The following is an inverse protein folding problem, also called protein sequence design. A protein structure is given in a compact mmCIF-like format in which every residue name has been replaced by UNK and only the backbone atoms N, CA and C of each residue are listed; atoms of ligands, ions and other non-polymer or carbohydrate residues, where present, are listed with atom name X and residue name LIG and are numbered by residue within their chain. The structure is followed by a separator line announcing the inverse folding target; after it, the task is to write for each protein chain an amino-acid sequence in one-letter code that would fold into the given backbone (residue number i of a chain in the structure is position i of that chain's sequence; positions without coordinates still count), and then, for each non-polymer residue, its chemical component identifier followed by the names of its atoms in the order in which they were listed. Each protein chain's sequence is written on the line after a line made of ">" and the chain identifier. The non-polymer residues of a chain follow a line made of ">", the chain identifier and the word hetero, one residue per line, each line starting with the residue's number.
data_IF_534081237638
#
_entry.id   IF_534081237638
#
_cell.length_a   1.000
_cell.length_b   1.000
_cell.length_c   1.000
_cell.angle_alpha   90.00
_cell.angle_beta   90.00
_cell.angle_gamma   90.00
#
_symmetry.space_group_name_H-M   'P 1'
#
loop_
_entity.id
_entity.type
_entity.pdbx_description
1 polymer ?
#
# COMPACT_ATOMS: atom_id res chain seq x y z
N UNK A 1 -58.31 -21.31 -13.54
CA UNK A 1 -57.79 -21.95 -14.57
C UNK A 1 -57.17 -23.13 -13.49
N UNK A 2 -56.38 -22.57 -12.35
CA UNK A 2 -55.24 -23.64 -11.78
C UNK A 2 -55.60 -24.68 -10.93
N UNK A 3 -57.33 -24.98 -10.83
CA UNK A 3 -57.67 -26.14 -9.83
C UNK A 3 -57.50 -27.06 -10.50
N UNK A 4 -57.45 -27.42 -11.71
CA UNK A 4 -57.68 -28.92 -12.41
C UNK A 4 -56.34 -29.22 -12.49
N UNK A 5 -54.74 -28.63 -12.08
CA UNK A 5 -53.89 -29.21 -12.15
C UNK A 5 -53.11 -29.47 -10.66
N UNK A 6 -53.90 -28.61 -9.83
CA UNK A 6 -53.43 -28.61 -9.02
C UNK A 6 -54.27 -29.99 -8.04
N UNK A 7 -55.40 -30.43 -8.43
CA UNK A 7 -56.20 -31.61 -7.84
C UNK A 7 -55.53 -32.82 -8.42
N UNK A 8 -55.29 -32.59 -9.72
CA UNK A 8 -54.37 -33.97 -10.26
C UNK A 8 -52.98 -34.30 -9.36
N UNK A 9 -52.30 -33.12 -9.02
CA UNK A 9 -50.95 -33.53 -8.28
C UNK A 9 -51.53 -34.17 -7.22
N UNK A 10 -52.46 -33.61 -6.12
CA UNK A 10 -52.53 -33.99 -4.85
C UNK A 10 -53.63 -35.81 -5.25
N UNK A 11 -54.31 -36.05 -5.69
CA UNK A 11 -54.44 -37.33 -6.16
C UNK A 11 -52.86 -38.43 -6.81
N UNK A 12 -52.06 -37.52 -7.79
CA UNK A 12 -50.75 -38.34 -7.38
C UNK A 12 -49.98 -38.85 -6.15
N UNK A 13 -49.84 -37.32 -5.35
CA UNK A 13 -49.35 -37.77 -4.34
C UNK A 13 -50.08 -38.72 -3.30
N UNK A 14 -51.12 -38.44 -3.22
CA UNK A 14 -51.96 -39.79 -2.59
C UNK A 14 -52.13 -41.18 -3.05
N UNK A 15 -51.80 -41.53 -4.47
CA UNK A 15 -51.40 -42.43 -5.12
C UNK A 15 -50.39 -43.33 -5.02
N UNK A 16 -49.66 -42.85 -4.80
CA UNK A 16 -47.70 -43.05 -4.53
C UNK A 16 -46.91 -42.44 -3.62
N UNK A 17 -47.34 -42.47 -2.22
CA UNK A 17 -46.37 -41.79 -1.50
C UNK A 17 -45.34 -42.26 -0.94
N UNK A 18 -44.64 -43.52 -1.28
CA UNK A 18 -43.47 -44.15 -1.34
C UNK A 18 -42.43 -43.61 -2.67
N UNK A 19 -42.94 -43.23 -3.83
CA UNK A 19 -42.77 -43.03 -5.13
C UNK A 19 -42.30 -41.30 -4.82
N UNK A 20 -42.96 -40.86 -4.00
CA UNK A 20 -43.04 -39.15 -4.22
C UNK A 20 -42.06 -38.54 -2.67
N UNK A 21 -41.65 -39.37 -1.71
CA UNK A 21 -41.07 -39.51 -0.94
C UNK A 21 -39.22 -39.48 -1.42
N UNK A 22 -39.15 -40.95 -1.86
CA UNK A 22 -38.11 -40.97 -2.23
C UNK A 22 -37.76 -40.54 -3.87
N UNK A 23 -38.61 -39.70 -4.79
CA UNK A 23 -38.09 -38.37 -5.37
C UNK A 23 -37.75 -37.41 -4.33
N UNK A 24 -38.28 -36.69 -3.69
CA UNK A 24 -38.27 -35.91 -2.40
C UNK A 24 -36.55 -35.93 -1.76
N UNK A 25 -36.99 -37.38 -1.36
CA UNK A 25 -35.56 -37.68 -0.90
C UNK A 25 -34.23 -37.21 -1.39
N UNK A 26 -34.23 -37.91 -2.93
CA UNK A 26 -33.21 -37.93 -4.11
C UNK A 26 -32.96 -36.33 -4.20
N UNK A 27 -34.33 -35.30 -4.34
CA UNK A 27 -34.29 -33.94 -4.61
C UNK A 27 -33.19 -33.24 -3.54
N UNK A 28 -33.61 -33.69 -1.84
CA UNK A 28 -33.13 -33.29 -0.74
C UNK A 28 -31.52 -33.55 -1.07
N UNK A 29 -31.08 -34.92 -1.04
CA UNK A 29 -29.78 -35.49 -1.28
C UNK A 29 -29.02 -34.61 -2.64
N UNK A 30 -29.55 -34.55 -3.33
CA UNK A 30 -28.99 -33.69 -4.45
C UNK A 30 -28.51 -32.15 -3.96
N UNK A 31 -29.50 -31.44 -3.90
CA UNK A 31 -29.54 -30.31 -2.85
C UNK A 31 -28.45 -30.04 -2.38
N UNK A 32 -28.42 -31.01 -1.14
CA UNK A 32 -27.47 -30.81 -0.07
C UNK A 32 -25.77 -31.25 -0.78
N UNK A 33 -25.42 -32.08 -1.82
CA UNK A 33 -24.48 -32.56 -2.89
C UNK A 33 -24.06 -30.97 -3.26
N UNK A 34 -25.19 -30.24 -3.43
CA UNK A 34 -24.57 -28.97 -4.36
C UNK A 34 -24.58 -27.95 -2.98
N UNK A 35 -25.15 -28.09 -2.01
CA UNK A 35 -25.10 -27.25 -0.84
C UNK A 35 -23.51 -27.19 -0.38
N UNK A 36 -23.02 -28.48 -0.09
CA UNK A 36 -21.14 -28.72 -0.27
C UNK A 36 -20.32 -28.16 -0.84
N UNK A 37 -20.99 -28.39 -2.19
CA UNK A 37 -20.03 -27.58 -3.33
C UNK A 37 -20.12 -25.62 -3.39
N UNK A 38 -20.71 -25.46 -2.52
CA UNK A 38 -21.06 -23.97 -2.79
C UNK A 38 -19.38 -23.57 -2.35
N UNK A 39 -19.10 -22.62 -3.43
CA UNK A 39 -17.48 -22.08 -3.00
C UNK A 39 -17.81 -20.63 -3.15
N UNK A 40 -17.83 -20.22 -1.81
CA UNK A 40 -17.99 -18.59 -1.29
C UNK A 40 -16.77 -17.86 -1.43
N UNK A 41 -16.84 -17.66 -3.18
CA UNK A 41 -15.89 -16.33 -3.44
C UNK A 41 -16.27 -15.17 -2.83
N UNK A 42 -14.92 -14.83 -1.79
CA UNK A 42 -14.68 -13.21 -1.46
C UNK A 42 -14.65 -12.12 -2.01
N UNK A 43 -13.84 -12.49 -3.68
CA UNK A 43 -13.58 -11.34 -4.23
C UNK A 43 -14.31 -10.76 -4.79
N UNK A 44 -14.27 -9.31 -4.78
CA UNK A 44 -14.65 -8.20 -4.95
C UNK A 44 -14.96 -7.82 -6.26
N UNK A 45 -14.27 -8.59 -7.37
CA UNK A 45 -14.14 -8.47 -8.61
C UNK A 45 -15.64 -9.09 -9.23
N UNK A 46 -15.63 -10.26 -8.58
CA UNK A 46 -17.16 -10.92 -8.96
C UNK A 46 -18.46 -10.09 -9.07
N UNK A 47 -18.39 -8.67 -8.12
CA UNK A 47 -19.59 -7.81 -8.66
C UNK A 47 -19.62 -6.65 -8.78
N UNK A 48 -18.40 -6.24 -9.69
CA UNK A 48 -18.25 -5.42 -10.95
C UNK A 48 -19.07 -6.21 -12.97
N UNK A 49 -19.13 -5.35 -13.24
CA UNK A 49 -19.55 -5.62 -14.47
C UNK A 49 -18.47 -5.92 -15.60
N UNK A 50 -18.43 -6.89 -15.82
CA UNK A 50 -17.63 -8.03 -16.45
C UNK A 50 -17.05 -7.33 -18.09
N UNK A 51 -18.23 -6.64 -18.83
CA UNK A 51 -18.43 -6.72 -19.93
C UNK A 51 -17.44 -4.82 -20.29
N UNK A 52 -17.35 -4.01 -19.06
CA UNK A 52 -16.70 -2.90 -19.49
C UNK A 52 -15.09 -3.14 -19.10
N UNK A 53 -13.95 -2.43 -20.62
CA UNK A 53 -12.87 -2.72 -20.74
C UNK A 53 -12.22 -2.10 -19.74
N UNK A 54 -13.03 -0.91 -19.02
CA UNK A 54 -12.09 0.12 -18.37
C UNK A 54 -12.05 -0.93 -16.84
N UNK A 55 -13.01 -1.75 -16.72
CA UNK A 55 -12.39 -3.20 -15.10
C UNK A 55 -11.51 -3.66 -15.73
N UNK A 56 -11.47 -4.78 -16.72
CA UNK A 56 -10.77 -5.58 -17.37
C UNK A 56 -9.09 -4.80 -17.36
N UNK A 57 -8.70 -4.01 -17.76
CA UNK A 57 -7.56 -3.09 -18.14
C UNK A 57 -6.88 -2.70 -16.62
N UNK A 58 -8.03 -2.08 -15.70
CA UNK A 58 -7.50 -2.13 -14.30
C UNK A 58 -7.14 -3.47 -13.53
N UNK A 59 -7.69 -4.76 -13.83
CA UNK A 59 -7.29 -5.48 -13.00
C UNK A 59 -6.26 -6.05 -13.41
N UNK A 60 -5.90 -6.10 -15.05
CA UNK A 60 -4.32 -6.83 -15.71
C UNK A 60 -3.55 -5.55 -15.27
N UNK A 61 -3.85 -4.40 -15.41
CA UNK A 61 -2.45 -3.95 -14.81
C UNK A 61 -2.43 -3.53 -13.50
N UNK A 62 -3.25 -3.93 -12.64
CA UNK A 62 -3.13 -4.26 -11.01
C UNK A 62 -2.66 -5.67 -10.96
N UNK A 63 -2.61 -6.29 -11.74
CA UNK A 63 -1.94 -7.63 -11.50
C UNK A 63 -0.90 -7.87 -12.24
N UNK A 64 -0.22 -6.71 -13.15
CA UNK A 64 1.13 -6.64 -13.47
C UNK A 64 2.22 -5.46 -12.84
N UNK A 65 1.38 -4.50 -12.13
CA UNK A 65 2.07 -3.91 -11.39
C UNK A 65 1.90 -3.43 -9.74
N UNK A 66 0.75 -4.10 -9.53
CA UNK A 66 0.56 -4.10 -7.96
C UNK A 66 1.29 -6.05 -7.46
N UNK A 67 2.45 -5.83 -7.32
CA UNK A 67 3.39 -6.51 -6.90
C UNK A 67 2.97 -6.92 -4.94
N UNK A 68 2.26 -6.01 -4.89
CA UNK A 68 2.29 -6.85 -3.30
C UNK A 68 0.34 -6.58 -2.75
N UNK A 69 0.15 -7.56 -2.21
CA UNK A 69 -1.57 -7.27 -1.42
C UNK A 69 -0.89 -6.46 -0.09
N UNK A 70 -0.83 -4.82 -0.21
CA UNK A 70 -0.60 -4.50 0.68
C UNK A 70 -1.42 -4.66 1.92
N UNK A 71 -1.07 -4.90 3.15
CA UNK A 71 -2.40 -5.13 4.39
C UNK A 71 -1.35 -3.16 5.05
N UNK A 72 -2.17 -2.40 5.15
CA UNK A 72 -2.08 -1.64 5.90
C UNK A 72 -2.61 -1.34 7.17
N UNK A 73 -1.58 -1.40 7.99
CA UNK A 73 -1.88 -1.68 9.58
C UNK A 73 -2.39 -0.16 10.14
N UNK A 74 -3.33 0.31 10.58
CA UNK A 74 -3.44 1.93 11.34
C UNK A 74 -3.57 1.68 13.09
N UNK A 75 -2.78 2.44 13.71
CA UNK A 75 -2.44 2.57 15.04
C UNK A 75 -2.88 3.81 15.75
N UNK A 76 -3.90 4.02 16.23
CA UNK A 76 -4.33 5.20 17.06
C UNK A 76 -3.91 4.62 18.68
N UNK A 77 -3.40 5.68 19.14
CA UNK A 77 -3.10 6.41 20.46
C UNK A 77 -4.43 6.66 21.01
N UNK A 78 -4.68 6.02 22.51
CA UNK A 78 -5.79 6.72 23.24
C UNK A 78 -5.56 7.55 24.04
N UNK A 79 -4.07 8.32 24.22
CA UNK A 79 -4.29 9.41 24.94
C UNK A 79 -3.41 10.64 24.36
N UNK A 80 -3.43 11.69 24.37
CA UNK A 80 -2.95 12.71 23.74
C UNK A 80 -1.76 13.05 24.69
N UNK A 81 -0.45 12.22 23.78
CA UNK A 81 1.08 12.25 24.50
C UNK A 81 2.13 11.45 24.00
N UNK A 82 1.94 10.44 23.51
CA UNK A 82 2.68 9.81 23.16
C UNK A 82 2.82 9.19 21.76
N UNK A 83 3.60 10.49 20.55
CA UNK A 83 3.77 10.19 19.48
C UNK A 83 5.19 9.16 19.71
N UNK A 84 6.01 9.45 20.63
CA UNK A 84 7.26 8.97 20.56
C UNK A 84 7.35 7.68 21.11
N UNK A 85 6.49 7.02 21.68
CA UNK A 85 6.42 5.46 22.21
C UNK A 85 5.36 5.05 20.86
N UNK A 86 4.74 5.67 20.83
CA UNK A 86 3.92 5.10 19.30
C UNK A 86 4.81 4.56 17.94
N UNK A 87 6.00 5.91 17.73
CA UNK A 87 6.84 5.68 16.71
C UNK A 87 7.76 4.65 17.14
N UNK A 88 8.35 4.22 18.86
CA UNK A 88 8.94 3.43 18.62
C UNK A 88 8.59 1.69 18.74
N UNK A 89 7.78 1.59 19.27
CA UNK A 89 6.54 1.05 18.95
C UNK A 89 6.38 0.27 17.04
N UNK A 90 6.10 1.32 16.53
CA UNK A 90 5.86 0.96 14.85
C UNK A 90 7.46 0.21 14.10
N UNK A 91 8.64 1.09 14.70
CA UNK A 91 10.18 0.64 14.40
C UNK A 91 10.05 -0.74 15.15
N UNK A 92 9.67 -0.90 16.25
CA UNK A 92 10.32 -2.26 16.90
C UNK A 92 8.88 -3.21 16.27
N UNK A 93 7.66 -3.20 16.43
CA UNK A 93 7.06 -4.22 15.13
C UNK A 93 7.80 -4.17 13.80
N UNK A 94 7.58 -3.43 13.16
CA UNK A 94 8.27 -3.36 11.62
C UNK A 94 9.56 -4.42 11.53
N UNK A 95 10.26 -3.94 12.44
CA UNK A 95 11.54 -4.61 12.37
C UNK A 95 11.27 -6.07 12.63
N UNK A 96 10.63 -6.93 14.05
CA UNK A 96 10.29 -8.20 14.35
C UNK A 96 9.42 -8.78 13.01
N UNK A 97 8.68 -7.95 12.34
CA UNK A 97 7.60 -8.24 11.20
C UNK A 97 8.49 -8.51 9.95
N UNK A 98 9.42 -8.10 9.63
CA UNK A 98 10.57 -8.41 8.72
C UNK A 98 11.37 -9.54 9.23
N UNK A 99 11.64 -10.20 10.14
CA UNK A 99 11.72 -10.98 10.64
C UNK A 99 11.11 -12.33 10.64
N UNK A 100 9.68 -11.96 9.91
CA UNK A 100 9.02 -13.46 9.90
C UNK A 100 9.30 -13.90 8.62
N UNK A 101 9.00 -15.17 8.20
CA UNK A 101 8.80 -15.95 6.65
C UNK A 101 7.86 -15.83 6.04
N UNK A 102 6.53 -14.84 6.70
CA UNK A 102 5.03 -15.14 6.37
C UNK A 102 4.87 -13.29 5.93
N UNK A 103 6.47 -12.59 5.61
CA UNK A 103 5.85 -11.49 5.22
C UNK A 103 6.93 -11.16 4.31
N UNK A 104 6.89 -10.72 2.91
CA UNK A 104 8.03 -10.69 1.92
C UNK A 104 8.46 -9.33 2.25
N UNK A 105 8.06 -8.60 2.44
CA UNK A 105 8.95 -6.55 3.10
C UNK A 105 7.59 -6.14 3.76
N UNK A 106 8.25 -5.35 4.84
CA UNK A 106 7.31 -4.63 5.62
C UNK A 106 8.15 -2.90 5.50
N UNK A 107 6.97 -2.04 5.21
CA UNK A 107 7.23 -0.49 5.32
C UNK A 107 6.32 -0.10 6.20
N UNK A 108 7.36 0.49 7.00
CA UNK A 108 6.81 1.21 8.62
C UNK A 108 7.68 2.49 8.42
N UNK A 109 8.38 2.91 7.93
CA UNK A 109 8.84 4.07 7.58
C UNK A 109 8.66 4.89 6.60
N UNK A 110 7.73 6.05 5.63
CA UNK A 110 7.66 6.21 3.82
C UNK A 110 8.70 7.04 3.99
N UNK A 111 9.58 7.46 4.95
CA UNK A 111 10.80 8.30 4.34
C UNK A 111 12.32 7.59 4.19
N UNK A 112 12.05 6.46 5.20
CA UNK A 112 13.19 5.61 4.91
C UNK A 112 13.46 4.82 3.71
N UNK A 113 12.27 4.88 2.47
CA UNK A 113 12.19 4.19 1.36
C UNK A 113 12.90 5.42 0.57
N UNK A 114 12.28 6.68 0.20
CA UNK A 114 12.94 8.07 -0.03
C UNK A 114 14.26 7.76 0.13
N UNK A 115 14.94 8.10 1.99
CA UNK A 115 15.87 8.05 2.04
C UNK A 115 17.02 7.21 1.23
N UNK A 116 16.54 5.91 1.38
CA UNK A 116 17.41 4.70 0.90
C UNK A 116 17.80 4.88 -0.29
N UNK A 117 16.35 5.04 -1.57
CA UNK A 117 16.80 5.43 -2.80
C UNK A 117 17.27 6.60 -3.42
N UNK A 118 17.42 7.53 -1.80
CA UNK A 118 18.00 8.80 -2.12
C UNK A 118 19.86 8.35 -2.35
N UNK A 119 19.85 7.85 -1.22
CA UNK A 119 21.58 7.64 -0.44
C UNK A 119 22.24 6.46 -1.74
N UNK A 120 21.41 5.10 -2.32
CA UNK A 120 21.75 4.41 -2.95
C UNK A 120 21.79 4.51 -4.35
N UNK A 121 20.82 5.01 -4.47
CA UNK A 121 20.51 5.41 -6.25
C UNK A 121 21.11 6.46 -6.33
N UNK A 122 20.42 7.88 -6.39
CA UNK A 122 20.75 9.24 -6.49
C UNK A 122 21.81 9.80 -6.23
N UNK A 123 22.16 9.40 -4.97
CA UNK A 123 23.67 10.12 -5.19
C UNK A 123 24.48 9.23 -5.81
N UNK A 124 24.50 8.22 -5.61
CA UNK A 124 25.55 7.22 -6.33
C UNK A 124 25.45 7.72 -8.18
N UNK A 125 24.25 7.89 -8.64
CA UNK A 125 24.60 8.01 -9.89
C UNK A 125 24.27 9.66 -10.38
N UNK A 126 24.03 10.42 -9.70
CA UNK A 126 24.26 11.81 -9.81
C UNK A 126 24.33 12.42 -10.79
N UNK A 127 25.38 12.34 -11.35
CA UNK A 127 25.69 13.20 -12.72
C UNK A 127 25.30 12.52 -13.47
N UNK A 128 24.21 11.46 -13.54
CA UNK A 128 23.75 10.81 -14.84
C UNK A 128 22.29 11.91 -14.82
N UNK A 129 22.08 12.27 -13.77
CA UNK A 129 21.28 13.54 -13.64
C UNK A 129 21.04 14.90 -13.60
N UNK A 130 22.20 15.34 -14.10
CA UNK A 130 22.91 16.83 -14.35
C UNK A 130 23.27 17.38 -15.96
N UNK A 131 22.83 18.38 -15.74
CA UNK A 131 22.31 19.27 -17.05
C UNK A 131 24.21 19.84 -17.09
N UNK A 132 24.40 20.16 -18.54
CA UNK A 132 25.43 21.35 -18.53
C UNK A 132 25.82 22.66 -17.57
N UNK A 133 24.53 23.00 -17.34
CA UNK A 133 24.38 24.01 -16.24
C UNK A 133 24.46 23.51 -14.72
N UNK A 134 24.48 22.33 -14.22
CA UNK A 134 24.41 21.99 -12.96
C UNK A 134 25.62 21.38 -12.56
N UNK A 135 26.33 21.05 -13.53
CA UNK A 135 28.35 21.36 -13.37
C UNK A 135 28.52 22.10 -12.58
N UNK A 136 28.18 23.23 -12.89
CA UNK A 136 28.75 24.75 -12.43
C UNK A 136 28.81 25.00 -10.79
N UNK A 137 27.07 24.55 -11.03
CA UNK A 137 26.29 24.93 -9.47
C UNK A 137 27.18 23.72 -8.27
N UNK A 138 27.49 22.65 -9.21
CA UNK A 138 27.95 21.38 -8.08
C UNK A 138 29.47 21.60 -7.73
N UNK A 139 29.90 22.13 -8.75
CA UNK A 139 31.72 22.51 -8.37
C UNK A 139 31.41 23.59 -7.46
N UNK A 140 30.44 24.58 -7.53
CA UNK A 140 30.05 25.61 -6.26
C UNK A 140 30.26 25.35 -5.36
N UNK A 141 29.19 23.97 -4.75
CA UNK A 141 28.33 23.76 -3.73
C UNK A 141 29.43 22.73 -3.24
N UNK A 142 30.69 21.76 -3.90
CA UNK A 142 31.03 20.84 -4.06
C UNK A 142 33.08 21.47 -3.68
N UNK A 143 32.92 23.45 -3.69
CA UNK A 143 34.08 23.82 -3.54
C UNK A 143 34.35 23.65 -1.72
N UNK A 144 35.33 24.38 -1.28
CA UNK A 144 35.87 24.48 0.32
C UNK A 144 34.90 25.63 0.87
N UNK A 145 34.32 26.28 0.28
CA UNK A 145 33.67 27.46 0.41
C UNK A 145 32.42 27.30 0.88
N UNK A 146 31.94 26.36 -0.54
CA UNK A 146 30.81 26.54 -0.86
C UNK A 146 30.29 24.64 0.63
N UNK A 147 31.05 23.86 0.58
CA UNK A 147 30.82 22.81 1.65
C UNK A 147 30.56 23.60 2.84
N UNK A 148 31.55 24.41 3.32
CA UNK A 148 31.47 24.99 4.57
C UNK A 148 29.81 26.09 4.77
N UNK A 149 29.70 26.81 3.78
CA UNK A 149 28.24 27.49 3.99
C UNK A 149 27.02 26.14 4.01
N UNK A 150 27.14 25.14 3.24
CA UNK A 150 26.07 23.81 3.26
C UNK A 150 26.22 23.25 4.66
N UNK A 151 27.20 23.17 5.24
CA UNK A 151 27.71 22.66 6.75
C UNK A 151 26.89 23.42 7.66
N UNK A 152 27.34 24.96 7.43
CA UNK A 152 27.25 25.67 8.74
C UNK A 152 25.08 26.01 8.26
N UNK A 153 24.39 25.91 7.43
CA UNK A 153 23.18 25.89 7.19
C UNK A 153 22.19 24.67 7.85
N UNK A 154 23.05 23.44 7.34
CA UNK A 154 22.16 22.04 7.81
C UNK A 154 22.88 21.92 9.45
N UNK A 155 23.97 22.74 10.04
CA UNK A 155 23.95 22.59 11.32
C UNK A 155 22.67 23.44 12.38
N UNK A 156 22.71 24.89 11.16
CA UNK A 156 21.35 26.28 11.99
C UNK A 156 20.05 24.88 11.73
N UNK A 157 19.58 24.28 10.62
CA UNK A 157 18.32 23.80 10.40
C UNK A 157 18.41 22.70 11.85
N UNK A 158 19.47 21.88 11.98
CA UNK A 158 19.31 21.21 12.90
C UNK A 158 18.70 21.36 13.99
N UNK A 159 19.45 22.48 14.94
CA UNK A 159 19.45 23.27 16.08
C UNK A 159 18.32 24.18 16.05
N UNK A 160 17.28 24.42 14.63
CA UNK A 160 15.48 24.81 14.29
C UNK A 160 14.86 24.10 14.76
N UNK A 161 13.87 24.19 15.25
CA UNK A 161 12.73 23.66 15.37
C UNK A 161 12.16 22.63 14.06
N UNK A 162 12.94 23.36 12.82
CA UNK A 162 12.69 22.24 11.60
C UNK A 162 13.44 21.36 11.56
N UNK A 163 14.84 21.28 12.57
CA UNK A 163 15.63 20.29 12.65
C UNK A 163 15.28 18.69 13.61
N UNK A 164 13.64 19.00 14.09
CA UNK A 164 12.53 18.43 14.40
C UNK A 164 12.44 17.59 13.35
N UNK A 165 12.22 18.03 12.12
CA UNK A 165 11.59 17.22 11.33
C UNK A 165 12.22 16.20 9.72
N UNK A 166 12.90 17.11 10.02
CA UNK A 166 13.66 17.49 8.51
C UNK A 166 15.54 16.97 8.98
N UNK A 167 15.62 15.89 10.41
CA UNK A 167 16.77 15.36 11.17
C UNK A 167 17.67 14.66 10.10
N UNK A 168 16.65 13.28 9.54
CA UNK A 168 17.01 12.31 8.61
C UNK A 168 17.60 12.53 7.59
N UNK A 169 16.83 13.67 6.55
CA UNK A 169 17.25 13.83 5.54
C UNK A 169 18.46 14.76 5.62
N UNK A 170 18.74 15.94 6.30
CA UNK A 170 19.49 16.43 6.72
C UNK A 170 20.98 16.03 6.89
N UNK A 171 20.94 14.57 7.87
CA UNK A 171 22.10 13.98 8.58
C UNK A 171 22.52 13.13 6.87
N UNK A 172 21.74 12.76 6.09
CA UNK A 172 21.83 11.98 4.60
C UNK A 172 22.42 12.84 3.87
N UNK A 173 21.97 14.23 3.83
CA UNK A 173 21.91 15.36 2.59
C UNK A 173 22.46 17.13 2.92
N UNK A 174 23.53 16.65 3.59
CA UNK A 174 24.47 17.80 4.55
C UNK A 174 24.64 19.05 3.64
N UNK A 175 24.75 18.80 2.40
CA UNK A 175 25.06 19.56 1.36
C UNK A 175 24.14 20.18 0.39
N UNK A 176 22.53 19.02 0.71
CA UNK A 176 21.15 19.36 -0.43
C UNK A 176 21.43 19.41 -1.41
N UNK A 177 22.47 18.03 -1.99
CA UNK A 177 22.57 17.53 -3.40
C UNK A 177 20.87 17.22 -3.79
N UNK A 178 20.16 16.73 -3.02
CA UNK A 178 18.57 16.33 -3.79
C UNK A 178 18.22 17.44 -4.32
N UNK A 179 18.08 18.84 -4.03
CA UNK A 179 17.94 20.08 -4.87
C UNK A 179 17.89 19.48 -6.29
N UNK A 180 18.74 18.90 -7.01
CA UNK A 180 18.97 18.33 -7.77
C UNK A 180 17.69 17.36 -8.57
N UNK A 181 17.32 16.65 -7.48
CA UNK A 181 16.10 15.89 -8.17
C UNK A 181 15.14 16.20 -8.45
N UNK A 182 14.48 17.43 -8.06
CA UNK A 182 13.44 18.88 -8.21
C UNK A 182 13.22 18.81 -9.64
N UNK A 183 13.74 18.28 -10.14
CA UNK A 183 14.08 19.22 -12.20
C UNK A 183 13.23 17.77 -13.04
N UNK A 184 13.40 16.99 -12.09
CA UNK A 184 13.20 15.55 -12.99
C UNK A 184 11.93 14.91 -11.58
N UNK A 185 11.75 15.37 -10.70
CA UNK A 185 10.82 14.30 -9.82
C UNK A 185 9.77 15.58 -9.57
N UNK A 186 9.06 16.86 -10.39
CA UNK A 186 7.53 17.19 -9.62
C UNK A 186 6.43 16.37 -9.78
N UNK A 187 6.48 15.18 -10.18
CA UNK A 187 5.50 14.26 -10.47
C UNK A 187 5.83 13.41 -9.22
N UNK A 188 6.73 13.11 -8.75
CA UNK A 188 6.95 11.78 -7.48
C UNK A 188 6.18 12.95 -5.96
N UNK A 189 6.59 14.12 -6.30
CA UNK A 189 6.33 15.11 -5.06
C UNK A 189 4.32 14.99 -4.91
N UNK A 190 4.14 15.16 -6.03
CA UNK A 190 2.26 15.49 -6.56
C UNK A 190 1.46 13.82 -6.14
N UNK A 191 2.53 12.98 -5.84
CA UNK A 191 1.78 11.89 -5.52
C UNK A 191 1.85 11.17 -3.36
N UNK A 192 3.04 12.53 -3.19
CA UNK A 192 3.43 12.53 -1.71
C UNK A 192 3.33 13.35 -1.34
N UNK A 193 1.67 14.40 -1.44
CA UNK A 193 0.92 15.39 -0.45
C UNK A 193 0.85 14.35 0.91
N UNK A 194 1.90 13.92 1.79
CA UNK A 194 1.90 13.26 2.93
C UNK A 194 2.08 14.06 3.51
N UNK A 195 1.64 14.53 4.77
CA UNK A 195 2.06 15.39 5.75
C UNK A 195 2.95 14.38 6.70
N UNK A 196 4.27 14.31 6.50
CA UNK A 196 5.28 13.83 6.68
C UNK A 196 5.90 14.58 7.89
N UNK A 197 5.47 13.72 9.30
CA UNK A 197 6.01 14.23 10.55
C UNK A 197 6.36 12.70 10.54
N UNK A 198 8.00 12.67 9.90
CA UNK A 198 8.81 11.75 10.24
C UNK A 198 8.46 10.34 9.62
N UNK A 199 8.16 10.32 8.42
CA UNK A 199 7.66 9.24 7.78
C UNK A 199 6.28 8.50 8.37
N UNK A 200 5.78 8.59 9.20
CA UNK A 200 4.17 8.29 9.90
C UNK A 200 3.56 8.87 9.69
N UNK A 201 2.35 8.22 9.35
CA UNK A 201 1.27 8.82 9.18
C UNK A 201 -0.15 9.05 10.92
N UNK A 202 0.54 10.53 11.32
CA UNK A 202 -0.53 10.56 12.37
C UNK A 202 -1.88 11.56 11.67
N UNK A 203 -3.05 11.48 12.15
CA UNK A 203 -3.86 11.90 11.97
C UNK A 203 -4.54 11.95 13.58
#
# INVERSE_FOLDING_TARGET
>A
MFRRPLTRIAELCFRRPLGIILVVLACWLVALLLAFQLKFTTDVRGLLPRDEAGVDNYFKAASLFSGSEALVGVLRSQGAGDAALMQEFIKDFGHKARESRLVDDVDFNANMIAITFFREFFLKYLFLFLDEDDFGKIAGILSRSGMKDGLGQARAALISQAGLMQKEFIMQDPLNLRQFLWKYSPKLMQGLKIDLLDGYYFA
#
